data_IF_500926197288
#
_entry.id   IF_500926197288
#
_cell.length_a   1.000
_cell.length_b   1.000
_cell.length_c   1.000
_cell.angle_alpha   90.00
_cell.angle_beta   90.00
_cell.angle_gamma   90.00
#
_symmetry.space_group_name_H-M   'P 1'
#
loop_
_entity.id
_entity.type
_entity.pdbx_description
1 polymer ?
#
# COMPACT_ATOMS: atom_id res chain seq x y z
N UNK A 1 21.90 11.36 -19.28
CA UNK A 1 21.08 10.50 -19.79
C UNK A 1 20.16 10.09 -18.56
N UNK A 2 18.72 11.09 -18.32
CA UNK A 2 17.85 10.24 -17.73
C UNK A 2 16.94 9.43 -17.76
N UNK A 3 17.92 8.05 -16.81
CA UNK A 3 16.95 6.89 -16.96
C UNK A 3 15.91 6.27 -16.22
N UNK A 4 14.39 7.18 -15.97
CA UNK A 4 13.74 7.31 -15.40
C UNK A 4 13.28 5.67 -15.42
N UNK A 5 12.95 5.36 -16.28
CA UNK A 5 12.89 3.77 -16.13
C UNK A 5 13.55 2.92 -14.71
N UNK A 6 15.19 3.06 -15.01
CA UNK A 6 15.74 2.20 -13.74
C UNK A 6 15.74 3.20 -12.72
N UNK A 7 15.26 4.41 -12.10
CA UNK A 7 14.87 4.78 -10.97
C UNK A 7 13.24 4.58 -10.61
N UNK A 8 12.21 4.22 -11.69
CA UNK A 8 11.34 3.85 -11.17
C UNK A 8 11.50 2.52 -10.28
N UNK A 9 12.59 1.14 -11.12
CA UNK A 9 12.63 -0.14 -10.22
C UNK A 9 13.39 0.33 -9.16
N UNK A 10 14.31 1.31 -9.11
CA UNK A 10 14.81 1.03 -7.68
C UNK A 10 14.04 1.53 -6.14
N UNK A 11 12.78 2.66 -6.96
CA UNK A 11 11.89 3.53 -6.09
C UNK A 11 10.62 1.94 -5.59
N UNK A 12 10.50 1.04 -6.86
CA UNK A 12 9.69 -0.47 -6.06
C UNK A 12 10.59 -0.69 -5.32
N UNK A 13 11.93 -1.31 -5.52
CA UNK A 13 12.86 -2.61 -4.46
C UNK A 13 12.34 -1.56 -3.28
N UNK A 14 13.17 -0.55 -3.29
CA UNK A 14 13.69 0.72 -2.20
C UNK A 14 12.04 0.65 -1.28
N UNK A 15 10.82 0.42 -1.66
CA UNK A 15 9.38 1.11 -0.51
C UNK A 15 8.84 -0.50 -0.45
N UNK A 16 8.88 -1.41 -1.33
CA UNK A 16 8.53 -2.96 -1.23
C UNK A 16 8.56 -3.44 0.11
N UNK A 17 9.98 -3.66 0.76
CA UNK A 17 10.59 -3.59 1.94
C UNK A 17 9.80 -3.28 3.13
N UNK A 18 9.87 -1.84 3.16
CA UNK A 18 9.38 -1.01 3.76
C UNK A 18 7.84 -0.55 4.13
N UNK A 19 7.04 -1.43 3.05
CA UNK A 19 5.93 -1.37 2.88
C UNK A 19 5.20 -2.43 3.56
N UNK A 20 5.98 -3.38 2.92
CA UNK A 20 5.38 -5.15 3.84
C UNK A 20 5.74 -5.08 5.80
N UNK A 21 6.79 -4.42 5.74
CA UNK A 21 7.21 -4.34 7.05
C UNK A 21 6.27 -3.60 8.20
N UNK A 22 6.02 -2.14 7.77
CA UNK A 22 4.82 -1.36 8.24
C UNK A 22 3.64 -1.94 7.89
N UNK A 23 3.34 -2.52 7.35
CA UNK A 23 2.15 -3.35 6.87
C UNK A 23 1.84 -4.35 8.28
N UNK A 24 3.11 -5.40 8.62
CA UNK A 24 3.11 -6.12 9.42
C UNK A 24 3.35 -5.64 11.43
N UNK A 25 3.73 -4.72 10.95
CA UNK A 25 3.57 -3.89 12.31
C UNK A 25 2.59 -3.20 13.05
N UNK A 26 1.22 -3.26 11.72
CA UNK A 26 0.46 -2.35 11.54
C UNK A 26 0.20 -0.62 12.35
N UNK A 27 1.32 -0.19 11.83
CA UNK A 27 1.51 1.00 11.69
C UNK A 27 1.35 2.16 10.52
N UNK A 28 -0.72 2.03 10.24
CA UNK A 28 -1.07 2.56 9.47
C UNK A 28 -0.47 4.07 9.04
N UNK A 29 -0.05 4.95 10.73
CA UNK A 29 0.08 6.18 10.30
C UNK A 29 1.38 6.39 9.16
N UNK A 30 1.85 5.60 10.19
CA UNK A 30 3.31 5.32 8.89
C UNK A 30 3.28 5.02 7.62
N UNK A 31 2.52 4.04 7.50
CA UNK A 31 2.19 3.38 6.16
C UNK A 31 1.59 4.67 5.26
N UNK A 32 0.68 5.45 5.56
CA UNK A 32 0.28 6.54 4.90
C UNK A 32 1.20 7.65 4.46
N UNK A 33 2.46 7.79 5.56
CA UNK A 33 3.46 8.61 5.28
C UNK A 33 4.45 8.23 4.00
N UNK A 34 4.73 6.67 3.79
CA UNK A 34 5.72 6.00 2.90
C UNK A 34 5.06 6.00 1.88
N UNK A 35 3.17 5.58 1.76
CA UNK A 35 2.83 5.81 0.02
C UNK A 35 2.78 7.14 -0.49
N UNK A 36 2.76 8.04 0.73
CA UNK A 36 2.61 9.32 0.00
C UNK A 36 3.90 9.81 -0.86
N UNK A 37 5.20 9.35 0.00
CA UNK A 37 6.25 9.78 -0.21
C UNK A 37 6.95 8.59 -1.58
N UNK A 38 6.45 7.41 -1.95
CA UNK A 38 6.40 6.69 -3.08
C UNK A 38 5.64 7.82 -4.05
N UNK A 39 4.78 7.60 -3.84
CA UNK A 39 3.81 8.25 -5.10
C UNK A 39 4.61 9.31 -5.37
N UNK A 40 4.83 10.71 -4.54
CA UNK A 40 5.53 11.50 -4.92
C UNK A 40 6.91 11.62 -5.98
N UNK A 41 7.51 10.27 -5.50
CA UNK A 41 8.86 10.07 -6.28
C UNK A 41 8.35 9.42 -7.60
N UNK A 42 7.48 8.41 -7.96
CA UNK A 42 7.31 7.95 -8.67
C UNK A 42 6.72 9.56 -9.62
N UNK A 43 5.73 10.33 -9.71
CA UNK A 43 5.07 11.69 -10.34
C UNK A 43 6.66 12.16 -10.81
N UNK A 44 7.60 12.51 -10.08
CA UNK A 44 9.07 13.33 -10.19
C UNK A 44 9.76 12.86 -10.82
N UNK A 45 9.89 11.35 -10.79
CA UNK A 45 10.55 10.10 -12.29
C UNK A 45 10.00 9.61 -12.96
N UNK A 46 8.86 9.78 -13.39
CA UNK A 46 8.12 9.26 -14.23
C UNK A 46 8.67 9.62 -15.46
N UNK A 47 9.46 9.48 -16.77
CA UNK A 47 9.69 10.01 -17.62
C UNK A 47 8.55 9.84 -18.87
N UNK A 48 8.70 10.78 -19.74
CA UNK A 48 8.20 10.80 -20.63
C UNK A 48 7.70 9.72 -21.89
N UNK A 49 5.92 9.68 -22.17
CA UNK A 49 6.47 8.69 -22.72
C UNK A 49 6.52 8.46 -24.38
N UNK A 50 7.22 9.53 -24.65
CA UNK A 50 7.63 9.19 -26.02
C UNK A 50 9.22 8.74 -26.03
N UNK A 51 9.12 7.74 -27.06
CA UNK A 51 10.60 7.11 -27.34
C UNK A 51 10.71 5.95 -27.61
N UNK A 52 11.87 5.41 -27.31
CA UNK A 52 11.86 3.92 -27.88
C UNK A 52 11.76 2.98 -26.55
N UNK A 53 11.64 3.56 -25.42
CA UNK A 53 11.08 2.88 -24.47
C UNK A 53 9.82 2.90 -23.65
N UNK A 54 9.06 3.20 -24.55
CA UNK A 54 7.71 3.23 -24.26
C UNK A 54 7.16 1.90 -23.50
N UNK A 55 7.48 0.38 -23.98
CA UNK A 55 7.34 -0.90 -23.69
C UNK A 55 7.96 -1.14 -22.33
N UNK A 56 9.33 -0.62 -21.95
CA UNK A 56 9.90 -1.31 -20.54
C UNK A 56 9.07 -0.16 -19.74
N UNK A 57 8.58 1.21 -20.38
CA UNK A 57 7.86 2.03 -18.83
C UNK A 57 6.44 1.54 -18.71
N UNK A 58 5.69 1.12 -19.61
CA UNK A 58 4.16 0.18 -19.59
C UNK A 58 4.62 -0.94 -18.37
N UNK A 59 5.60 -1.76 -18.88
CA UNK A 59 5.84 -2.59 -17.95
C UNK A 59 6.45 -2.72 -16.36
N UNK A 60 6.88 -1.51 -16.42
CA UNK A 60 7.09 -0.88 -14.99
C UNK A 60 6.07 -0.57 -14.16
N UNK A 61 5.33 0.61 -14.95
CA UNK A 61 3.96 0.72 -14.55
C UNK A 61 3.12 -0.73 -13.97
N UNK A 62 2.86 -1.18 -15.05
CA UNK A 62 2.44 -2.74 -15.08
C UNK A 62 2.84 -3.28 -13.46
N UNK A 63 3.87 -3.69 -13.06
CA UNK A 63 5.04 -4.06 -12.04
C UNK A 63 3.69 -3.07 -10.89
N UNK A 64 4.86 -1.75 -10.87
CA UNK A 64 3.74 -0.92 -9.83
C UNK A 64 2.59 -1.29 -9.28
N UNK A 65 1.44 -1.51 -10.25
CA UNK A 65 0.14 -1.34 -10.43
C UNK A 65 -0.12 -3.07 -9.77
N UNK A 66 0.37 -4.09 -10.24
CA UNK A 66 0.45 -5.38 -9.27
C UNK A 66 0.53 -5.27 -7.84
N UNK A 67 1.73 -4.68 -7.92
CA UNK A 67 2.21 -4.63 -6.25
C UNK A 67 1.13 -3.68 -5.24
N UNK A 68 0.86 -3.30 -6.39
CA UNK A 68 -0.27 -1.77 -5.05
C UNK A 68 -1.57 -2.84 -4.59
N UNK A 69 -1.80 -3.63 -6.28
CA UNK A 69 -3.27 -4.33 -5.89
C UNK A 69 -2.52 -5.78 -4.85
N UNK A 70 -1.54 -6.14 -4.60
CA UNK A 70 -1.21 -7.61 -3.61
C UNK A 70 -1.35 -6.57 -2.12
N UNK A 71 -0.41 -5.67 -2.17
CA UNK A 71 -0.78 -4.58 -0.40
C UNK A 71 -1.92 -4.11 -0.36
N UNK A 72 -2.90 -3.60 -1.51
CA UNK A 72 -4.95 -3.36 -1.47
C UNK A 72 -5.11 -4.34 -0.94
N UNK A 73 -4.89 -6.10 -1.61
CA UNK A 73 -5.77 -6.87 -0.93
C UNK A 73 -5.52 -7.40 0.38
N UNK A 74 -4.16 -7.56 1.07
CA UNK A 74 -3.93 -7.36 2.49
C UNK A 74 -4.44 -6.62 3.61
N UNK A 75 -4.06 -5.56 3.44
CA UNK A 75 -5.09 -4.56 3.65
C UNK A 75 -6.25 -4.69 3.83
N UNK A 76 -7.19 -4.95 2.84
CA UNK A 76 -8.71 -5.22 2.71
C UNK A 76 -8.86 -6.35 3.63
N UNK A 77 -8.22 -7.57 3.76
CA UNK A 77 -8.30 -8.72 4.57
C UNK A 77 -8.43 -8.20 6.04
N UNK A 78 -6.71 -7.26 6.50
CA UNK A 78 -7.05 -6.61 7.88
C UNK A 78 -8.24 -5.62 8.36
N UNK A 79 -9.02 -5.15 7.31
CA UNK A 79 -10.04 -3.97 7.58
C UNK A 79 -11.24 -5.22 7.73
N UNK A 80 -11.42 -6.28 7.07
CA UNK A 80 -12.84 -7.31 7.53
C UNK A 80 -12.21 -8.02 8.99
N UNK A 81 -11.32 -8.33 9.51
CA UNK A 81 -10.97 -8.61 10.39
C UNK A 81 -11.09 -7.85 12.22
N UNK A 82 -10.49 -6.63 11.46
CA UNK A 82 -10.63 -5.52 12.50
C UNK A 82 -12.80 -5.10 12.69
N UNK A 83 -13.11 -5.39 11.57
CA UNK A 83 -14.96 -5.03 11.56
C UNK A 83 -15.46 -5.76 11.89
N UNK A 84 -14.86 -7.36 12.39
CA UNK A 84 -15.47 -8.49 12.90
C UNK A 84 -15.04 -8.49 14.22
N UNK A 85 -13.77 -7.84 14.49
CA UNK A 85 -13.59 -8.17 16.47
C UNK A 85 -14.51 -6.24 16.87
N UNK A 86 -14.79 -5.35 15.63
CA UNK A 86 -15.84 -4.46 16.11
C UNK A 86 -17.01 -4.72 16.48
N UNK A 87 -17.00 -5.72 15.35
CA UNK A 87 -18.80 -6.52 15.58
C UNK A 87 -18.65 -7.16 17.07
N UNK A 88 -17.91 -8.21 17.60
CA UNK A 88 -17.78 -9.02 18.43
C UNK A 88 -17.89 -7.78 20.04
N UNK A 89 -16.86 -6.40 19.87
CA UNK A 89 -17.27 -5.80 20.95
C UNK A 89 -18.21 -5.13 21.29
N UNK A 90 -19.07 -5.06 20.26
CA UNK A 90 -20.13 -4.08 20.36
C UNK A 90 -21.36 -5.16 20.84
N UNK A 91 -21.46 -6.46 20.83
CA UNK A 91 -22.36 -7.49 20.91
C UNK A 91 -21.52 -7.49 22.78
N UNK A 92 -20.21 -7.66 23.29
CA UNK A 92 -19.66 -8.13 24.33
C UNK A 92 -20.67 -6.66 25.09
N UNK A 93 -20.47 -5.74 24.61
CA UNK A 93 -20.87 -4.58 25.31
C UNK A 93 -22.42 -4.52 25.77
N UNK A 94 -23.37 -5.02 24.71
CA UNK A 94 -24.50 -5.11 25.13
C UNK A 94 -25.23 -6.16 25.76
N UNK A 95 -24.32 -7.11 25.61
CA UNK A 95 -24.74 -8.23 26.69
C UNK A 95 -24.44 -7.86 28.65
N UNK A 96 -23.52 -7.43 28.45
CA UNK A 96 -22.84 -6.39 29.74
C UNK A 96 -23.94 -5.48 30.04
N UNK A 97 -24.69 -4.28 29.45
CA UNK A 97 -25.14 -3.75 30.07
C UNK A 97 -26.95 -4.16 30.14
N UNK A 98 -27.21 -5.71 29.11
CA UNK A 98 -28.13 -6.04 29.84
C UNK A 98 -28.14 -7.07 31.16
N UNK A 99 -26.73 -7.06 31.77
CA UNK A 99 -26.85 -7.94 33.00
C UNK A 99 -26.28 -6.38 34.15
N UNK A 100 -26.00 -5.48 33.96
CA UNK A 100 -26.25 -3.94 34.69
C UNK A 100 -27.51 -3.45 35.69
N UNK A 101 -28.03 -4.67 35.82
CA UNK A 101 -29.62 -4.62 36.79
C UNK A 101 -29.27 -4.56 37.97
#
# INVERSE_FOLDING_TARGET
>A
MNDGVIALQHIIADYTDDIEQVMLDEDWEKLTIILQQRQKLFEEKIPPLSGNRRAELVDVIGKIQMEDADFLSVLQDKKKELEKKMHYIRQGKKSIKAYEI
#
